data_IF_464905306615
#
_entry.id   IF_464905306615
#
_cell.length_a   1.000
_cell.length_b   1.000
_cell.length_c   1.000
_cell.angle_alpha   90.00
_cell.angle_beta   90.00
_cell.angle_gamma   90.00
#
_symmetry.space_group_name_H-M   'P 1'
#
loop_
_entity.id
_entity.type
_entity.pdbx_description
1 polymer ?
#
# COMPACT_ATOMS: atom_id res chain seq x y z
N UNK A 1 9.42 -7.42 -20.58
CA UNK A 1 8.34 -6.59 -20.79
C UNK A 1 8.83 -5.39 -20.52
N UNK A 2 8.12 -4.23 -21.14
CA UNK A 2 8.78 -3.36 -21.21
C UNK A 2 8.83 -1.85 -20.11
N UNK A 3 9.62 -1.41 -18.96
CA UNK A 3 9.50 -0.82 -17.92
C UNK A 3 9.59 0.84 -18.17
N UNK A 4 9.30 1.45 -19.50
CA UNK A 4 9.53 2.85 -19.76
C UNK A 4 8.86 3.57 -20.74
N UNK A 5 8.08 3.14 -20.65
CA UNK A 5 6.49 4.17 -20.82
C UNK A 5 6.27 5.43 -20.33
N UNK A 6 7.10 6.13 -20.69
CA UNK A 6 7.31 7.66 -20.54
C UNK A 6 5.85 8.47 -19.91
N UNK A 7 6.18 9.10 -18.88
CA UNK A 7 5.11 9.87 -18.39
C UNK A 7 4.45 10.24 -19.70
N UNK A 8 3.28 10.63 -19.63
CA UNK A 8 2.16 10.69 -20.84
C UNK A 8 1.81 12.23 -20.61
N UNK A 9 2.00 12.78 -19.68
CA UNK A 9 1.80 13.92 -18.81
C UNK A 9 2.90 14.38 -17.23
N UNK A 10 3.73 14.84 -17.53
CA UNK A 10 4.48 15.76 -16.41
C UNK A 10 3.48 15.94 -15.28
N UNK A 11 2.55 16.90 -15.21
CA UNK A 11 1.80 16.89 -13.81
C UNK A 11 1.21 15.44 -13.47
N UNK A 12 0.59 14.79 -14.08
CA UNK A 12 0.73 13.25 -13.49
C UNK A 12 1.67 12.78 -12.66
N UNK A 13 3.17 12.54 -12.96
CA UNK A 13 3.83 12.01 -12.55
C UNK A 13 3.92 12.53 -11.56
N UNK A 14 3.65 13.50 -11.60
CA UNK A 14 4.33 14.69 -10.08
C UNK A 14 3.67 14.34 -9.13
N UNK A 15 1.86 13.99 -9.53
CA UNK A 15 0.62 13.85 -8.90
C UNK A 15 1.12 12.22 -8.06
N UNK A 16 1.23 11.55 -9.06
CA UNK A 16 1.92 9.93 -8.49
C UNK A 16 3.05 10.32 -7.92
N UNK A 17 4.19 10.76 -7.60
CA UNK A 17 4.81 11.06 -6.82
C UNK A 17 4.50 11.32 -5.52
N UNK A 18 3.99 12.35 -5.33
CA UNK A 18 3.29 12.89 -4.07
C UNK A 18 2.81 12.42 -3.36
N UNK A 19 1.49 10.99 -4.09
CA UNK A 19 0.49 10.24 -3.63
C UNK A 19 1.64 9.07 -2.72
N UNK A 20 2.87 8.49 -3.83
CA UNK A 20 3.18 7.81 -3.64
C UNK A 20 4.41 8.08 -2.27
N UNK A 21 4.81 9.19 -2.16
CA UNK A 21 5.68 9.55 -0.64
C UNK A 21 4.41 9.71 0.65
N UNK A 22 3.51 10.35 -0.16
CA UNK A 22 2.26 10.31 1.60
C UNK A 22 2.35 8.70 1.73
N UNK A 23 2.31 7.88 0.88
CA UNK A 23 1.54 6.64 0.95
C UNK A 23 3.12 5.74 2.02
N UNK A 24 4.24 6.33 1.63
CA UNK A 24 5.53 5.78 2.51
C UNK A 24 5.63 6.49 3.65
N UNK A 25 5.27 7.85 3.73
CA UNK A 25 5.63 8.25 4.82
C UNK A 25 4.52 8.07 5.81
N UNK A 26 3.19 7.70 5.94
CA UNK A 26 2.30 7.24 6.49
C UNK A 26 2.43 6.08 7.23
N UNK A 27 2.81 4.82 5.95
CA UNK A 27 3.39 3.12 6.40
C UNK A 27 4.76 3.30 7.30
N UNK A 28 5.08 4.50 7.36
CA UNK A 28 6.60 4.47 8.29
C UNK A 28 6.35 4.73 9.32
N UNK A 29 5.16 4.86 10.06
CA UNK A 29 4.73 5.71 11.19
C UNK A 29 5.41 5.32 12.19
N UNK A 30 5.76 5.02 13.36
CA UNK A 30 6.40 4.38 14.65
C UNK A 30 4.99 3.62 15.01
N UNK A 31 4.25 3.94 14.76
CA UNK A 31 2.78 3.32 15.80
C UNK A 31 2.46 2.53 15.36
N UNK A 32 2.53 2.11 14.07
CA UNK A 32 2.14 0.57 13.61
C UNK A 32 3.09 -0.48 13.90
N UNK A 33 4.26 -0.41 14.05
CA UNK A 33 5.32 -1.31 14.84
C UNK A 33 5.42 -1.14 16.52
N UNK A 34 5.34 -0.28 17.19
CA UNK A 34 5.06 0.02 18.57
C UNK A 34 3.77 -0.61 19.28
N UNK A 35 2.54 -0.17 18.48
CA UNK A 35 1.41 -0.17 19.39
C UNK A 35 0.69 -1.13 18.12
N UNK A 36 0.56 -1.56 17.28
CA UNK A 36 -0.23 -2.59 16.69
C UNK A 36 0.84 -4.05 16.20
N UNK A 37 1.78 -3.99 16.88
CA UNK A 37 2.83 -4.83 16.67
C UNK A 37 3.24 -5.90 15.42
N UNK A 38 3.07 -4.60 14.27
CA UNK A 38 3.41 -4.98 12.90
C UNK A 38 4.98 -5.38 13.17
N UNK A 39 6.01 -6.24 12.30
CA UNK A 39 7.11 -7.05 12.57
C UNK A 39 8.22 -5.65 11.65
N UNK A 40 8.87 -4.97 12.35
CA UNK A 40 9.52 -3.80 12.19
C UNK A 40 11.26 -4.66 11.37
N UNK A 41 10.40 -4.82 10.27
CA UNK A 41 11.34 -5.60 9.17
C UNK A 41 11.78 -4.69 8.00
N UNK A 42 12.08 -5.37 7.02
CA UNK A 42 11.96 -5.12 5.66
C UNK A 42 10.75 -5.46 4.87
N UNK A 43 9.93 -6.77 5.04
CA UNK A 43 9.23 -6.83 4.91
C UNK A 43 7.61 -6.87 5.59
N UNK A 44 7.92 -6.64 6.69
CA UNK A 44 6.75 -5.85 7.41
C UNK A 44 6.52 -4.06 7.14
N UNK A 45 7.80 -3.29 6.69
CA UNK A 45 7.51 -2.23 6.42
C UNK A 45 7.26 -2.15 4.85
N UNK A 46 7.47 -3.29 4.12
CA UNK A 46 6.76 -3.48 2.80
C UNK A 46 5.60 -3.60 2.57
N UNK A 47 5.22 -4.45 3.59
CA UNK A 47 3.48 -5.30 4.10
C UNK A 47 2.92 -3.64 4.69
N UNK A 48 3.47 -3.22 5.14
CA UNK A 48 2.26 -1.41 5.71
C UNK A 48 2.59 -0.28 4.44
N UNK A 49 3.28 -0.40 3.21
CA UNK A 49 3.21 0.14 2.19
C UNK A 49 2.34 -0.23 1.28
N UNK A 50 1.91 -1.36 1.19
CA UNK A 50 0.86 -2.46 0.23
C UNK A 50 -0.26 -1.83 1.08
N UNK A 51 -0.61 -1.50 2.48
CA UNK A 51 -2.26 -1.64 2.94
C UNK A 51 -2.13 -0.22 2.32
N UNK A 52 -1.40 0.99 2.48
CA UNK A 52 -1.67 1.71 2.28
C UNK A 52 -2.14 2.29 0.61
N UNK A 53 -0.83 1.48 0.05
CA UNK A 53 -1.03 1.15 -1.34
C UNK A 53 -2.16 0.67 -2.04
N UNK A 54 -3.05 -0.44 -1.35
CA UNK A 54 -4.46 -0.42 -1.54
C UNK A 54 -5.42 0.03 -1.04
N UNK A 55 -5.36 1.12 0.06
CA UNK A 55 -6.08 2.04 0.67
C UNK A 55 -6.72 2.84 -1.02
N UNK A 56 -5.07 3.98 -1.53
CA UNK A 56 -4.73 4.62 -2.43
C UNK A 56 -5.54 3.88 -3.21
N UNK A 57 -5.40 2.85 -4.48
CA UNK A 57 -6.08 2.15 -5.34
C UNK A 57 -7.13 2.27 -5.42
N UNK A 58 -7.92 1.73 -3.93
CA UNK A 58 -8.89 1.69 -3.70
C UNK A 58 -9.92 2.84 -4.18
N UNK A 59 -9.44 3.83 -3.95
CA UNK A 59 -10.69 5.05 -4.21
C UNK A 59 -9.90 5.43 -5.18
N UNK A 60 -8.96 5.63 -5.59
CA UNK A 60 -8.46 6.15 -7.18
C UNK A 60 -9.34 5.28 -8.44
N UNK A 61 -9.42 4.21 -7.62
CA UNK A 61 -10.47 3.20 -9.27
C UNK A 61 -12.04 3.80 -9.07
N UNK A 62 -12.21 4.41 -8.01
CA UNK A 62 -14.06 4.91 -8.00
C UNK A 62 -13.78 6.49 -8.87
N UNK A 63 -12.61 7.07 -9.06
CA UNK A 63 -12.52 7.94 -10.32
C UNK A 63 -12.53 7.62 -11.48
N UNK A 64 -12.54 6.21 -12.03
CA UNK A 64 -12.28 6.03 -13.40
C UNK A 64 -13.22 6.41 -14.33
N UNK A 65 -12.39 7.55 -15.76
CA UNK A 65 -13.39 7.72 -16.21
C UNK A 65 -13.24 9.22 -16.18
N UNK A 66 -12.62 10.05 -14.92
CA UNK A 66 -12.68 11.55 -14.84
C UNK A 66 -11.06 11.95 -15.23
N UNK A 67 -10.21 10.76 -15.39
CA UNK A 67 -8.58 10.82 -15.74
C UNK A 67 -8.34 10.05 -15.99
N UNK A 68 -7.22 9.66 -17.06
CA UNK A 68 -6.76 8.74 -17.41
C UNK A 68 -5.32 8.40 -16.83
N UNK A 69 -5.12 7.69 -15.94
CA UNK A 69 -3.76 7.06 -16.32
C UNK A 69 -2.93 7.45 -14.61
N UNK A 70 -3.77 8.12 -13.34
CA UNK A 70 -3.15 8.17 -12.67
C UNK A 70 -3.04 6.72 -11.68
N UNK A 71 -4.29 6.12 -11.79
CA UNK A 71 -3.73 4.63 -11.00
C UNK A 71 -2.33 3.89 -10.85
N UNK A 72 -2.89 4.28 -12.66
CA UNK A 72 -1.36 3.39 -13.19
C UNK A 72 0.21 3.64 -12.74
N UNK A 73 0.15 4.91 -13.20
CA UNK A 73 1.46 5.84 -12.99
C UNK A 73 1.37 5.95 -11.57
N UNK A 74 0.82 6.19 -10.21
CA UNK A 74 1.15 5.39 -8.99
C UNK A 74 1.67 4.36 -9.13
N UNK A 75 0.81 3.09 -9.80
CA UNK A 75 1.57 1.69 -9.45
C UNK A 75 3.33 1.51 -10.19
N UNK A 76 3.20 2.21 -11.19
CA UNK A 76 4.37 2.26 -12.20
C UNK A 76 5.67 2.80 -11.37
N UNK A 77 5.48 4.03 -10.39
CA UNK A 77 6.05 4.88 -9.77
C UNK A 77 6.84 3.89 -8.20
N UNK A 78 5.37 3.23 -7.96
CA UNK A 78 5.58 2.42 -6.52
C UNK A 78 6.71 1.10 -6.78
N UNK A 79 6.29 0.74 -7.81
CA UNK A 79 7.12 -0.49 -8.46
C UNK A 79 8.68 0.03 -8.67
N UNK A 80 8.81 0.99 -9.53
CA UNK A 80 10.37 1.44 -9.43
C UNK A 80 11.16 1.54 -8.42
N UNK A 81 10.24 2.01 -7.65
CA UNK A 81 10.83 2.96 -6.06
C UNK A 81 11.31 1.14 -5.52
N UNK A 82 10.67 0.46 -5.02
CA UNK A 82 10.94 -0.83 -4.83
C UNK A 82 11.71 -1.91 -5.83
N UNK A 83 11.73 -1.94 -6.87
CA UNK A 83 12.99 -2.26 -7.79
C UNK A 83 14.12 -1.62 -7.23
N UNK A 84 14.36 -0.43 -7.98
CA UNK A 84 15.12 0.38 -6.93
C UNK A 84 16.11 0.17 -5.30
N UNK A 85 15.26 -0.03 -4.81
CA UNK A 85 15.46 -0.37 -3.53
C UNK A 85 15.98 -1.42 -3.09
N UNK A 86 15.39 -3.14 -3.46
CA UNK A 86 16.05 -4.19 -3.50
C UNK A 86 17.79 -4.27 -4.49
N UNK A 87 17.74 -3.38 -5.81
CA UNK A 87 18.91 -3.24 -6.22
C UNK A 87 20.04 -2.62 -5.48
N UNK A 88 19.40 -1.54 -4.74
CA UNK A 88 20.72 -0.82 -3.69
C UNK A 88 21.18 -1.54 -2.74
N UNK A 89 19.85 -2.73 -1.97
CA UNK A 89 20.28 -3.89 -0.85
C UNK A 89 21.01 -4.61 -1.01
N UNK A 90 21.00 -5.32 -2.21
CA UNK A 90 21.74 -6.19 -3.23
C UNK A 90 22.46 -5.98 -4.10
N UNK A 91 23.03 -4.85 -4.22
CA UNK A 91 24.53 -4.74 -5.65
C UNK A 91 24.45 -5.50 -6.32
N UNK A 92 24.11 -6.58 -7.53
CA UNK A 92 24.57 -6.94 -8.62
C UNK A 92 24.25 -8.38 -8.47
N UNK A 93 23.34 -8.98 -7.51
CA UNK A 93 23.02 -10.29 -7.47
C UNK A 93 22.00 -10.95 -8.53
N UNK A 94 22.29 -12.21 -9.27
CA UNK A 94 21.53 -12.98 -9.81
C UNK A 94 19.75 -13.47 -9.37
N UNK A 95 19.81 -12.85 -8.17
CA UNK A 95 18.24 -13.22 -7.25
C UNK A 95 17.63 -11.88 -7.66
N UNK A 96 18.03 -10.70 -7.98
CA UNK A 96 16.72 -9.12 -8.13
C UNK A 96 15.86 -9.44 -8.48
N UNK A 97 15.83 -9.89 -9.77
CA UNK A 97 14.66 -10.18 -10.60
C UNK A 97 13.59 -11.10 -10.41
N UNK A 98 14.31 -12.06 -9.19
CA UNK A 98 13.17 -13.25 -8.76
C UNK A 98 12.84 -12.68 -7.50
N UNK A 99 13.10 -11.73 -6.75
CA UNK A 99 12.54 -11.16 -5.04
C UNK A 99 11.39 -10.48 -6.02
N UNK A 100 11.60 -9.37 -7.08
CA UNK A 100 11.07 -8.39 -7.68
C UNK A 100 9.60 -8.73 -8.12
N UNK A 101 10.10 -10.26 -8.46
CA UNK A 101 8.63 -10.64 -9.45
C UNK A 101 7.94 -11.44 -7.93
N UNK A 102 8.74 -12.20 -6.66
CA UNK A 102 7.96 -12.61 -5.61
C UNK A 102 6.80 -11.56 -5.08
N UNK A 103 7.94 -10.28 -5.11
CA UNK A 103 6.92 -8.72 -4.03
C UNK A 103 5.67 -8.54 -5.15
N UNK A 104 5.98 -8.65 -6.33
CA UNK A 104 4.79 -8.56 -7.32
C UNK A 104 3.49 -9.37 -7.29
N UNK A 105 4.03 -10.72 -7.07
CA UNK A 105 2.75 -11.75 -6.67
C UNK A 105 2.13 -11.60 -5.35
N UNK A 106 3.42 -11.15 -4.42
CA UNK A 106 2.83 -10.86 -2.81
C UNK A 106 2.21 -10.30 -3.08
N UNK A 107 2.26 -8.50 -3.54
CA UNK A 107 1.52 -7.55 -3.34
C UNK A 107 0.12 -7.53 -3.89
N UNK A 108 -0.29 -8.31 -4.96
CA UNK A 108 -1.30 -8.34 -6.12
C UNK A 108 -2.11 -9.52 -5.05
N UNK A 109 -1.63 -10.95 -4.70
CA UNK A 109 -2.70 -11.65 -3.84
C UNK A 109 -2.82 -10.84 -1.93
N UNK A 110 -2.36 -10.00 -1.55
CA UNK A 110 -2.60 -8.91 -0.43
C UNK A 110 -3.58 -7.70 -0.86
N UNK A 111 -3.70 -7.10 -1.66
CA UNK A 111 -4.59 -6.23 -2.36
C UNK A 111 -5.86 -7.18 -2.66
N UNK A 112 -6.02 -8.41 -3.12
CA UNK A 112 -7.24 -9.26 -3.42
C UNK A 112 -7.33 -10.03 -2.14
N UNK A 113 -6.80 -10.24 -0.98
CA UNK A 113 -7.06 -10.44 0.21
C UNK A 113 -7.98 -9.73 1.22
N UNK A 114 -7.25 -8.80 0.97
CA UNK A 114 -8.04 -7.02 1.67
C UNK A 114 -9.05 -6.23 1.53
N UNK A 115 -9.31 -6.54 0.01
CA UNK A 115 -10.54 -5.96 -1.10
C UNK A 115 -11.82 -6.99 -0.67
N UNK A 116 -11.27 -8.73 -0.60
CA UNK A 116 -12.75 -9.42 -0.26
C UNK A 116 -12.65 -9.67 1.21
N UNK A 117 -11.75 -9.34 2.66
CA UNK A 117 -11.96 -8.96 3.70
C UNK A 117 -12.86 -7.86 3.85
N UNK A 118 -12.61 -6.85 3.60
CA UNK A 118 -13.52 -5.54 3.85
C UNK A 118 -15.17 -5.72 2.76
N UNK A 119 -15.10 -6.65 1.70
CA UNK A 119 -16.36 -6.92 1.34
C UNK A 119 -17.37 -8.03 1.88
N UNK A 120 -16.83 -9.22 2.46
CA UNK A 120 -16.96 -10.30 2.81
C UNK A 120 -17.44 -9.79 4.63
N UNK A 121 -17.74 -11.16 5.56
CA UNK A 121 -18.26 -11.10 6.33
C UNK A 121 -17.17 -10.65 7.43
N UNK A 122 -18.24 -10.25 9.17
CA UNK A 122 -16.76 -9.98 9.75
C UNK A 122 -15.67 -11.19 10.79
N UNK A 123 -14.60 -10.82 10.24
CA UNK A 123 -13.66 -11.66 10.58
C UNK A 123 -12.68 -11.80 9.56
N UNK A 124 -13.05 -11.43 8.17
CA UNK A 124 -12.84 -12.09 6.97
C UNK A 124 -11.30 -10.90 6.84
N UNK A 125 -11.27 -9.76 7.54
CA UNK A 125 -10.35 -9.00 6.87
C UNK A 125 -9.16 -9.40 8.02
N UNK A 126 -9.63 -9.61 9.11
CA UNK A 126 -8.79 -9.46 10.05
C UNK A 126 -7.85 -11.21 9.92
N UNK A 127 -8.63 -12.69 9.77
CA UNK A 127 -7.91 -13.38 9.20
C UNK A 127 -6.52 -12.97 7.67
N UNK A 128 -6.93 -12.53 6.84
CA UNK A 128 -6.38 -11.31 5.84
C UNK A 128 -5.29 -11.35 6.37
N UNK A 129 -5.52 -10.00 7.37
CA UNK A 129 -3.97 -9.51 8.21
C UNK A 129 -3.75 -10.67 9.08
N UNK A 130 -3.69 -11.35 9.43
CA UNK A 130 -3.04 -12.98 10.23
C UNK A 130 -2.24 -13.15 9.30
N UNK A 131 -2.89 -13.49 8.39
CA UNK A 131 -1.80 -14.06 7.62
C UNK A 131 -0.82 -13.50 6.58
N UNK A 132 -0.94 -12.35 6.29
CA UNK A 132 -0.02 -11.78 5.44
C UNK A 132 0.51 -10.89 6.44
N UNK A 133 0.00 -9.73 6.93
CA UNK A 133 0.58 -8.58 7.78
C UNK A 133 1.33 -9.32 8.79
N UNK A 134 0.83 -10.49 9.62
CA UNK A 134 1.49 -11.01 10.45
C UNK A 134 1.87 -12.61 10.19
N UNK A 135 1.78 -12.56 9.53
CA UNK A 135 2.50 -13.93 8.71
C UNK A 135 3.78 -14.53 9.15
N UNK A 136 4.75 -13.57 9.54
CA UNK A 136 6.09 -13.50 10.26
C UNK A 136 6.18 -14.21 11.89
N UNK A 137 4.64 -13.70 12.20
CA UNK A 137 4.91 -13.92 13.56
C UNK A 137 3.72 -14.68 14.27
N UNK A 138 3.14 -14.88 15.38
CA UNK A 138 1.70 -14.98 16.04
C UNK A 138 0.91 -13.75 16.32
N UNK A 139 0.46 -12.84 15.37
CA UNK A 139 -0.12 -11.73 15.82
C UNK A 139 -0.97 -11.36 16.84
N UNK A 140 -1.01 -10.98 18.02
CA UNK A 140 -1.96 -10.85 18.66
C UNK A 140 -3.13 -10.18 17.77
N UNK A 141 -4.45 -10.90 18.56
CA UNK A 141 -5.84 -10.83 17.96
C UNK A 141 -6.04 -9.53 18.45
N UNK A 142 -5.71 -8.47 19.65
CA UNK A 142 -6.02 -7.04 19.63
C UNK A 142 -5.54 -6.42 18.48
N UNK A 143 -4.49 -6.64 18.07
CA UNK A 143 -3.05 -5.94 17.28
C UNK A 143 -4.06 -5.63 15.50
N UNK A 144 -4.29 -7.36 15.38
CA UNK A 144 -5.33 -7.38 14.23
C UNK A 144 -6.64 -6.64 13.90
N UNK A 145 -7.16 -6.98 15.17
CA UNK A 145 -8.64 -6.14 15.42
C UNK A 145 -8.57 -4.77 15.26
N UNK A 146 -7.03 -4.10 15.65
CA UNK A 146 -7.08 -2.00 15.89
C UNK A 146 -6.33 -2.24 14.17
N UNK A 147 -5.51 -2.86 13.33
CA UNK A 147 -5.65 -2.81 12.62
C UNK A 147 -6.28 -3.08 10.80
N UNK A 148 -7.47 -4.16 11.19
CA UNK A 148 -8.64 -4.22 10.85
C UNK A 148 -9.91 -2.99 10.96
N UNK A 149 -9.86 -1.98 12.09
CA UNK A 149 -10.23 -1.43 12.60
C UNK A 149 -10.14 0.23 11.78
N UNK A 150 -8.78 0.47 11.44
CA UNK A 150 -7.51 1.38 11.09
C UNK A 150 -8.00 1.21 9.35
N UNK A 151 -7.81 0.27 9.01
CA UNK A 151 -8.10 -0.53 7.46
C UNK A 151 -9.63 0.09 6.99
N UNK A 152 -10.68 0.20 7.53
CA UNK A 152 -12.11 -0.02 7.66
C UNK A 152 -12.30 1.53 7.83
N UNK A 153 -11.89 2.17 8.73
CA UNK A 153 -12.00 4.25 8.61
C UNK A 153 -11.32 4.22 7.78
N UNK A 154 -10.12 4.20 7.25
CA UNK A 154 -9.26 4.55 6.29
C UNK A 154 -10.51 4.80 5.12
N UNK A 155 -10.99 3.46 4.52
CA UNK A 155 -11.61 3.19 3.28
C UNK A 155 -12.65 4.65 3.46
N UNK A 156 -12.87 4.53 4.78
CA UNK A 156 -14.10 6.01 4.85
C UNK A 156 -13.55 6.94 4.32
N UNK A 157 -12.62 7.22 4.98
CA UNK A 157 -12.35 9.04 5.74
C UNK A 157 -11.36 9.12 3.65
N UNK A 158 -11.02 8.14 3.12
CA UNK A 158 -10.30 8.46 1.48
C UNK A 158 -11.55 8.80 1.19
N UNK A 159 -12.50 8.02 1.06
CA UNK A 159 -13.72 7.93 0.26
C UNK A 159 -14.49 9.76 0.13
N UNK A 160 -14.24 10.50 1.44
CA UNK A 160 -14.15 11.44 1.71
C UNK A 160 -13.56 13.03 1.00
N UNK A 161 -12.30 12.40 0.41
CA UNK A 161 -11.48 13.13 -0.09
C UNK A 161 -11.84 13.11 -1.13
N UNK A 162 -11.56 14.80 -1.99
CA UNK A 162 -12.11 15.21 -2.88
C UNK A 162 -10.90 14.55 -3.90
N UNK A 163 -11.50 13.82 -4.94
CA UNK A 163 -11.11 13.18 -6.14
C UNK A 163 -10.08 14.84 -6.76
N UNK A 164 -10.28 15.82 -6.83
CA UNK A 164 -9.43 16.98 -7.37
C UNK A 164 -7.90 16.67 -6.50
N UNK A 165 -8.25 16.70 -4.80
CA UNK A 165 -6.85 16.53 -4.16
C UNK A 165 -5.43 15.51 -4.63
N UNK A 166 -6.43 14.56 -4.74
CA UNK A 166 -6.23 12.93 -5.36
C UNK A 166 -5.28 13.28 -6.65
N UNK A 167 -5.71 13.62 -7.40
CA UNK A 167 -5.45 14.29 -8.93
C UNK A 167 -4.20 15.40 -8.62
N UNK A 168 -4.21 16.11 -7.81
CA UNK A 168 -3.03 16.84 -7.47
C UNK A 168 -2.21 16.29 -6.66
N UNK A 169 -2.17 14.98 -6.32
CA UNK A 169 -1.13 14.05 -5.45
C UNK A 169 -1.50 14.53 -3.90
N UNK A 170 -2.16 14.92 -3.77
CA UNK A 170 -2.78 15.01 -2.07
C UNK A 170 -3.81 14.14 -1.78
N UNK A 171 -3.36 13.46 -0.53
CA UNK A 171 -3.78 12.69 0.03
C UNK A 171 -3.30 12.51 1.65
N UNK A 172 -4.32 12.07 2.84
CA UNK A 172 -4.88 12.46 3.85
C UNK A 172 -4.96 11.05 4.31
N UNK A 173 -3.71 10.30 5.44
CA UNK A 173 -4.33 9.44 6.25
C UNK A 173 -4.56 9.63 7.47
N UNK A 174 -5.48 9.33 8.40
CA UNK A 174 -5.68 8.98 9.60
C UNK A 174 -4.29 8.46 10.71
N UNK A 175 -3.95 8.61 11.94
CA UNK A 175 -3.71 7.74 12.84
C UNK A 175 -3.98 6.58 13.11
N UNK A 176 -3.00 5.69 13.26
CA UNK A 176 -3.35 4.78 14.37
C UNK A 176 -4.15 4.93 15.58
N UNK A 177 -5.31 4.14 16.20
CA UNK A 177 -6.12 4.86 17.24
C UNK A 177 -5.07 4.10 18.10
N UNK A 178 -5.52 3.90 19.44
CA UNK A 178 -4.70 3.58 20.70
C UNK A 178 -5.45 1.87 20.68
N UNK A 179 -4.63 0.89 20.75
CA UNK A 179 -5.43 -0.75 20.63
C UNK A 179 -5.91 -0.72 22.42
#
# INVERSE_FOLDING_TARGET
MAFLGLFRNPAEGGAAVALYDAVVAQSRRPEFFEKSGVPDTVDGRFDMIIVHAFLLLRRLKEEKGKVDNLPQVFFDTMFADMDRSLREMGAGDLGVARRVKAMATSFYGRVAAYERGLSGPAGELEEALGRNLYGTIQGDPAHIAAMAAYIRRETQELERQSGADLMSGRVVFGVLTDV
#
